data_IF_084964009425
#
_entry.id   IF_084964009425
#
_cell.length_a   1.000
_cell.length_b   1.000
_cell.length_c   1.000
_cell.angle_alpha   90.00
_cell.angle_beta   90.00
_cell.angle_gamma   90.00
#
_symmetry.space_group_name_H-M   'P 1'
#
loop_
_entity.id
_entity.type
_entity.pdbx_description
1 polymer ?
#
# COMPACT_ATOMS: atom_id res chain seq x y z
N UNK A 1 14.48 -19.38 -8.66
CA UNK A 1 15.07 -18.13 -7.23
C UNK A 1 14.31 -18.27 -5.94
N UNK A 2 15.01 -17.29 -5.06
CA UNK A 2 14.88 -17.04 -3.84
C UNK A 2 13.91 -15.76 -3.51
N UNK A 3 12.40 -15.38 -3.43
CA UNK A 3 11.71 -14.46 -2.92
C UNK A 3 11.71 -14.31 -1.54
N UNK A 4 11.84 -13.81 -1.47
CA UNK A 4 11.43 -13.11 0.45
C UNK A 4 10.47 -12.03 0.34
N UNK A 5 9.13 -12.52 0.79
CA UNK A 5 7.76 -11.34 1.18
C UNK A 5 7.96 -11.06 2.37
N UNK A 6 7.74 -9.66 2.06
CA UNK A 6 7.21 -9.61 3.74
C UNK A 6 5.91 -8.49 3.36
N UNK A 7 5.15 -8.63 5.11
CA UNK A 7 3.91 -7.73 5.53
C UNK A 7 3.56 -6.58 5.56
N UNK A 8 4.17 -5.99 6.79
CA UNK A 8 3.73 -4.32 6.84
C UNK A 8 5.21 -4.33 7.80
N UNK A 9 6.15 -3.37 7.19
CA UNK A 9 7.53 -3.36 7.63
C UNK A 9 7.45 -2.41 8.62
N UNK A 10 6.78 -1.25 8.69
CA UNK A 10 6.88 -0.30 9.82
C UNK A 10 8.09 0.08 10.43
N UNK A 11 9.18 0.54 9.06
CA UNK A 11 10.32 0.77 9.16
C UNK A 11 11.72 0.16 10.15
N UNK A 12 10.96 -1.52 10.40
CA UNK A 12 11.68 -2.24 11.01
C UNK A 12 12.87 -3.47 10.46
N UNK A 13 13.47 -2.24 9.31
CA UNK A 13 14.46 -3.03 8.41
C UNK A 13 15.42 -3.88 8.32
N UNK A 14 15.96 -3.35 9.73
CA UNK A 14 17.30 -3.94 10.43
C UNK A 14 16.56 -5.60 11.01
N UNK A 15 15.38 -6.00 11.42
CA UNK A 15 14.80 -6.90 11.72
C UNK A 15 14.48 -7.87 10.81
N UNK A 16 13.94 -7.19 9.67
CA UNK A 16 13.85 -8.26 8.79
C UNK A 16 15.21 -8.28 8.04
N UNK A 17 16.14 -7.63 7.35
CA UNK A 17 17.40 -7.99 6.84
C UNK A 17 17.93 -9.20 8.03
N UNK A 18 18.67 -8.68 9.36
CA UNK A 18 18.72 -9.27 9.93
C UNK A 18 18.12 -11.31 10.34
N UNK A 19 16.46 -11.10 10.06
CA UNK A 19 16.14 -12.48 9.75
C UNK A 19 16.59 -13.30 8.92
N UNK A 20 16.44 -12.67 7.18
CA UNK A 20 16.78 -12.90 5.94
C UNK A 20 18.69 -13.57 6.32
N UNK A 21 19.11 -12.69 6.89
CA UNK A 21 20.87 -13.13 6.86
C UNK A 21 21.00 -14.43 8.07
N UNK A 22 20.06 -14.82 8.84
CA UNK A 22 19.97 -16.08 9.69
C UNK A 22 19.17 -17.04 9.18
N UNK A 23 18.41 -16.66 8.04
CA UNK A 23 17.67 -17.77 7.28
C UNK A 23 19.16 -18.31 6.10
N UNK A 24 19.09 -17.40 5.56
CA UNK A 24 20.34 -17.99 4.47
C UNK A 24 21.69 -18.67 5.24
N UNK A 25 22.16 -18.27 6.11
CA UNK A 25 22.99 -19.09 7.27
C UNK A 25 22.42 -20.63 7.65
N UNK A 26 21.26 -20.67 8.18
CA UNK A 26 20.52 -21.93 8.00
C UNK A 26 20.38 -22.81 7.45
N UNK A 27 19.50 -22.30 6.16
CA UNK A 27 19.57 -23.22 4.73
C UNK A 27 20.12 -23.63 3.79
N UNK A 28 21.60 -22.50 3.90
CA UNK A 28 22.46 -22.48 3.06
C UNK A 28 21.79 -21.90 1.30
N UNK A 29 20.74 -21.11 1.42
CA UNK A 29 20.09 -20.50 0.24
C UNK A 29 20.26 -18.99 0.06
N UNK A 30 20.48 -18.45 -1.09
CA UNK A 30 20.73 -17.30 -0.94
C UNK A 30 19.70 -16.74 -1.64
N UNK A 31 18.96 -15.58 -0.93
CA UNK A 31 18.13 -14.91 -1.65
C UNK A 31 18.18 -13.98 -2.40
N UNK A 32 17.24 -13.93 -3.96
CA UNK A 32 17.48 -13.38 -4.47
C UNK A 32 16.62 -11.67 -4.85
N UNK A 33 15.97 -11.70 -3.83
CA UNK A 33 14.83 -10.38 -4.20
C UNK A 33 13.75 -10.48 -2.48
N UNK A 34 13.56 -8.94 -2.09
CA UNK A 34 12.71 -8.59 -0.76
C UNK A 34 11.91 -8.28 -1.27
N UNK A 35 10.26 -8.55 -0.95
CA UNK A 35 9.03 -7.66 -1.96
C UNK A 35 8.53 -7.33 -0.34
N UNK A 36 8.48 -5.90 -0.41
CA UNK A 36 7.66 -5.24 0.38
C UNK A 36 6.55 -5.00 0.62
N UNK A 37 5.46 -5.37 1.40
CA UNK A 37 3.79 -5.36 0.80
C UNK A 37 3.39 -3.95 1.52
N UNK A 38 4.16 -3.22 2.59
CA UNK A 38 4.15 -1.69 2.58
C UNK A 38 4.17 -1.24 3.73
N UNK A 39 3.13 -0.26 4.05
CA UNK A 39 3.58 0.66 5.48
C UNK A 39 5.31 0.56 5.74
N UNK A 40 6.27 0.80 4.69
CA UNK A 40 7.61 0.65 4.52
C UNK A 40 8.37 1.56 5.88
N UNK A 41 7.59 2.71 5.67
CA UNK A 41 7.94 3.70 5.99
C UNK A 41 9.42 4.66 5.70
N UNK A 42 9.23 5.21 4.32
CA UNK A 42 10.56 5.77 4.07
C UNK A 42 11.22 7.04 4.36
N UNK A 43 11.34 7.02 5.79
CA UNK A 43 11.32 8.29 6.49
C UNK A 43 12.90 8.88 6.88
N UNK A 44 13.17 10.11 5.71
CA UNK A 44 14.72 10.41 5.32
C UNK A 44 14.97 11.57 7.03
N UNK A 45 14.05 11.80 7.61
CA UNK A 45 14.72 12.93 8.51
C UNK A 45 13.01 13.46 9.25
N UNK A 46 13.17 13.99 10.60
CA UNK A 46 12.07 14.34 11.63
C UNK A 46 10.97 15.18 10.53
N UNK A 47 11.05 15.71 9.79
CA UNK A 47 10.40 16.92 8.87
C UNK A 47 9.53 16.15 8.14
N UNK A 48 10.03 14.12 7.76
CA UNK A 48 8.58 13.76 7.03
C UNK A 48 8.03 12.66 7.98
N UNK A 49 8.16 13.06 9.61
CA UNK A 49 7.39 12.56 10.30
C UNK A 49 6.13 13.55 10.02
N UNK A 50 5.66 14.69 10.07
CA UNK A 50 4.90 15.16 9.82
C UNK A 50 3.98 15.30 8.97
N UNK A 51 4.17 14.31 7.97
CA UNK A 51 3.48 14.21 6.35
C UNK A 51 3.02 12.45 6.96
N UNK A 52 3.04 11.70 7.86
CA UNK A 52 2.56 10.93 7.97
C UNK A 52 1.40 10.95 8.88
N UNK A 53 0.58 9.36 8.71
CA UNK A 53 -0.85 9.65 9.09
C UNK A 53 -0.52 8.45 10.53
N UNK A 54 0.27 9.50 11.41
CA UNK A 54 0.43 8.53 12.49
C UNK A 54 0.15 9.22 13.72
N UNK A 55 -0.68 8.89 14.46
CA UNK A 55 -0.68 9.79 16.13
C UNK A 55 0.45 9.93 16.22
N UNK A 56 0.49 11.47 16.63
CA UNK A 56 2.03 11.96 17.33
C UNK A 56 3.05 11.25 18.45
N UNK A 57 2.47 10.53 19.21
CA UNK A 57 2.60 9.69 19.93
C UNK A 57 3.71 8.58 19.54
N UNK A 58 3.45 8.05 18.51
CA UNK A 58 3.56 6.67 17.58
C UNK A 58 4.74 7.14 16.67
N UNK A 59 4.84 8.31 16.42
CA UNK A 59 5.70 9.11 15.05
C UNK A 59 7.25 8.31 15.35
N UNK A 60 7.85 7.88 15.34
CA UNK A 60 9.40 7.45 14.86
C UNK A 60 9.78 7.13 13.83
N UNK A 61 11.04 8.01 13.72
CA UNK A 61 12.33 7.59 12.59
C UNK A 61 12.50 6.65 12.22
N UNK A 62 12.55 5.14 12.76
CA UNK A 62 12.81 3.82 12.46
C UNK A 62 13.96 3.98 11.70
N UNK A 63 14.55 2.89 10.93
CA UNK A 63 15.70 2.51 10.72
C UNK A 63 16.15 2.99 9.35
N UNK A 64 15.10 3.63 8.67
CA UNK A 64 15.54 4.03 7.18
C UNK A 64 16.21 5.04 6.76
N UNK A 65 16.52 5.95 7.61
CA UNK A 65 17.11 7.41 7.50
C UNK A 65 18.77 6.97 7.41
N UNK A 66 19.35 5.59 8.55
CA UNK A 66 20.67 5.05 8.16
C UNK A 66 20.73 4.45 6.49
N UNK A 67 19.65 4.00 6.50
CA UNK A 67 20.04 3.23 4.76
C UNK A 67 20.14 4.59 4.06
N UNK A 68 19.06 5.39 3.79
CA UNK A 68 18.76 6.72 3.06
C UNK A 68 20.12 7.25 3.11
N UNK A 69 20.96 7.22 4.48
CA UNK A 69 22.27 8.43 4.02
C UNK A 69 23.52 7.73 3.85
N UNK A 70 23.14 6.27 3.95
CA UNK A 70 24.43 5.45 3.19
C UNK A 70 25.48 4.59 4.61
N UNK A 71 25.05 5.25 5.87
CA UNK A 71 25.27 4.58 7.47
C UNK A 71 25.64 3.23 6.95
N UNK A 72 23.96 2.56 6.57
CA UNK A 72 23.81 1.03 6.27
C UNK A 72 23.42 1.46 4.84
N UNK A 73 24.02 0.04 4.31
CA UNK A 73 23.21 -1.07 2.95
C UNK A 73 22.54 -1.96 3.19
N UNK A 74 21.80 -2.02 2.34
CA UNK A 74 20.30 -2.26 1.95
C UNK A 74 21.18 -4.05 1.36
N UNK A 75 21.43 -5.04 2.26
CA UNK A 75 21.73 -6.48 1.75
C UNK A 75 21.32 -6.97 0.64
N UNK A 76 20.02 -7.05 0.48
CA UNK A 76 19.46 -7.25 -0.39
C UNK A 76 18.49 -6.05 -1.77
N UNK A 77 18.31 -6.85 -2.59
CA UNK A 77 17.17 -5.91 -3.76
C UNK A 77 15.96 -6.09 -2.98
N UNK A 78 15.17 -4.48 -2.82
CA UNK A 78 14.29 -5.35 -2.39
C UNK A 78 13.06 -3.96 -2.75
N UNK A 79 12.29 -4.39 -3.43
CA UNK A 79 10.65 -3.79 -3.92
C UNK A 79 9.92 -3.72 -3.06
N UNK A 80 9.20 -2.43 -3.02
CA UNK A 80 8.07 -2.20 -2.14
C UNK A 80 7.33 -1.06 -3.24
N UNK A 81 5.86 -1.76 -1.90
CA UNK A 81 4.64 -0.43 -2.40
C UNK A 81 4.49 0.29 -1.30
N UNK A 82 3.41 1.34 -1.33
CA UNK A 82 3.30 1.87 -0.39
C UNK A 82 1.86 1.83 0.74
N UNK A 83 1.85 1.76 2.26
CA UNK A 83 0.82 1.74 2.46
C UNK A 83 0.03 2.89 3.23
N UNK A 84 -0.40 2.72 4.15
CA UNK A 84 -0.93 4.12 4.85
C UNK A 84 -0.05 4.54 6.14
N UNK A 85 0.55 3.79 6.19
CA UNK A 85 1.85 4.58 7.31
C UNK A 85 3.39 5.12 6.60
N UNK A 86 2.91 6.15 5.52
CA UNK A 86 4.19 6.56 4.81
C UNK A 86 4.77 7.77 5.29
N UNK A 87 5.89 8.15 4.97
CA UNK A 87 6.75 9.56 4.41
C UNK A 87 6.06 9.81 2.90
N UNK A 88 4.77 10.49 2.68
CA UNK A 88 3.69 10.56 1.90
C UNK A 88 4.60 11.46 1.15
N UNK A 89 4.76 12.56 1.24
CA UNK A 89 6.25 13.53 0.70
C UNK A 89 7.43 12.89 0.24
N UNK A 90 7.93 12.11 0.41
CA UNK A 90 8.93 11.09 -0.07
C UNK A 90 8.52 10.24 -0.84
N UNK A 91 7.29 9.72 -1.00
CA UNK A 91 6.72 8.76 -1.80
C UNK A 91 6.41 9.67 -3.54
N UNK A 92 5.53 10.76 -2.55
CA UNK A 92 4.88 11.95 -4.04
C UNK A 92 5.95 12.23 -4.64
N UNK A 93 7.61 12.61 -3.96
CA UNK A 93 8.44 12.94 -5.13
C UNK A 93 8.91 11.69 -6.07
N UNK A 94 8.66 10.26 -5.97
CA UNK A 94 8.98 9.61 -6.50
C UNK A 94 7.47 8.88 -7.24
N UNK A 95 6.95 9.45 -7.18
CA UNK A 95 5.35 9.28 -7.86
C UNK A 95 5.57 7.98 -9.09
N UNK A 96 6.57 8.19 -9.92
CA UNK A 96 6.62 7.14 -11.26
C UNK A 96 7.44 5.57 -10.63
N UNK A 97 7.80 5.85 -9.73
CA UNK A 97 8.95 4.75 -8.99
C UNK A 97 10.72 5.73 -8.76
N UNK A 98 11.36 4.61 -8.21
CA UNK A 98 12.21 5.28 -7.76
C UNK A 98 13.17 4.50 -6.70
N UNK A 99 14.18 4.77 -6.40
CA UNK A 99 15.36 4.34 -5.47
C UNK A 99 15.58 5.25 -4.73
N UNK A 100 14.64 4.80 -3.12
CA UNK A 100 14.76 5.87 -2.18
C UNK A 100 15.98 5.13 -1.64
N UNK A 101 16.35 4.62 -1.48
CA UNK A 101 17.99 4.23 -1.50
C UNK A 101 18.55 3.25 -2.44
N UNK A 102 19.94 2.93 -1.91
CA UNK A 102 20.73 1.61 -2.72
C UNK A 102 20.01 0.54 -2.23
N UNK A 103 19.75 0.06 -3.62
CA UNK A 103 19.36 -1.58 -3.51
C UNK A 103 17.76 -1.72 -2.68
N UNK A 104 17.26 -0.14 -2.46
CA UNK A 104 15.15 -0.24 -2.38
C UNK A 104 15.24 0.73 -3.15
N UNK A 105 13.94 -0.23 -3.90
CA UNK A 105 13.37 0.97 -4.99
C UNK A 105 11.95 0.40 -4.49
N UNK A 106 11.23 1.83 -4.90
CA UNK A 106 10.09 2.08 -4.61
C UNK A 106 9.45 1.59 -5.99
N UNK A 107 8.44 1.06 -6.08
CA UNK A 107 7.42 0.67 -7.42
C UNK A 107 6.60 2.11 -7.97
N UNK A 108 6.46 3.05 -7.53
CA UNK A 108 5.09 4.33 -7.63
C UNK A 108 4.04 4.55 -6.81
N UNK A 109 2.98 4.83 -7.06
CA UNK A 109 1.93 4.84 -6.96
C UNK A 109 1.06 3.66 -7.60
N UNK A 110 1.32 3.28 -8.91
CA UNK A 110 1.45 2.37 -8.98
C UNK A 110 2.99 2.05 -10.41
N UNK A 111 3.28 0.51 -10.63
CA UNK A 111 4.28 0.61 -11.61
C UNK A 111 4.31 -1.24 -11.76
N UNK A 112 4.86 -0.93 -12.93
CA UNK A 112 5.65 -2.35 -13.48
C UNK A 112 7.17 -2.25 -13.70
N UNK A 113 7.97 -3.56 -13.29
CA UNK A 113 9.13 -3.58 -13.52
C UNK A 113 9.96 -5.06 -13.85
N UNK A 114 10.78 -5.55 -14.31
CA UNK A 114 10.89 -6.59 -14.85
C UNK A 114 12.25 -7.00 -13.98
N UNK A 115 12.66 -8.17 -13.36
CA UNK A 115 13.58 -8.56 -12.64
C UNK A 115 13.62 -10.27 -12.78
N UNK A 116 15.14 -10.65 -13.53
CA UNK A 116 15.33 -11.88 -13.66
C UNK A 116 14.35 -12.56 -14.56
N UNK A 117 13.59 -11.93 -15.78
CA UNK A 117 12.59 -12.10 -16.40
C UNK A 117 11.29 -12.49 -15.79
N UNK A 118 10.73 -11.90 -14.90
CA UNK A 118 9.86 -11.75 -13.88
C UNK A 118 9.56 -10.46 -14.26
N UNK A 119 8.22 -10.54 -14.39
CA UNK A 119 7.48 -8.88 -14.49
C UNK A 119 6.48 -9.00 -13.43
N UNK A 120 6.95 -8.16 -12.31
CA UNK A 120 6.27 -7.85 -11.10
C UNK A 120 5.79 -6.04 -10.95
N UNK A 121 4.45 -6.33 -10.88
CA UNK A 121 3.57 -5.09 -10.85
C UNK A 121 3.46 -4.65 -9.66
N UNK A 122 3.01 -3.35 -9.15
CA UNK A 122 2.67 -2.95 -7.61
C UNK A 122 1.80 -2.16 -7.61
N UNK A 123 0.50 -1.73 -7.01
CA UNK A 123 0.07 -0.65 -6.33
C UNK A 123 -0.10 -0.08 -5.07
N UNK A 124 -0.10 1.19 -5.13
CA UNK A 124 0.60 1.74 -3.40
C UNK A 124 -0.90 1.96 -3.18
N UNK A 125 -0.62 2.24 -1.48
CA UNK A 125 -2.33 2.55 -1.03
C UNK A 125 -3.10 1.74 -0.44
N UNK A 126 -4.40 2.21 0.11
CA UNK A 126 -5.22 2.11 0.38
C UNK A 126 -6.63 2.44 0.23
N UNK A 127 -7.42 1.82 -0.31
CA UNK A 127 -9.04 2.05 -0.69
C UNK A 127 -9.69 3.28 0.24
N UNK A 128 -9.76 4.00 -0.37
CA UNK A 128 -11.40 4.81 0.33
C UNK A 128 -12.20 5.06 -0.80
N UNK A 129 -13.56 5.44 -0.66
CA UNK A 129 -14.84 5.37 -1.45
C UNK A 129 -14.73 6.63 -2.58
N UNK A 130 -15.01 7.66 -1.10
CA UNK A 130 -14.99 8.82 -1.46
C UNK A 130 -13.72 10.09 -1.69
N UNK A 131 -12.37 9.27 -2.08
CA UNK A 131 -11.19 9.43 -2.70
C UNK A 131 -11.14 9.16 -4.17
N UNK A 132 -11.28 7.56 -4.19
CA UNK A 132 -11.25 6.96 -5.76
C UNK A 132 -11.61 7.74 -7.04
N UNK A 133 -12.74 8.27 -7.32
CA UNK A 133 -12.84 8.75 -8.18
C UNK A 133 -11.96 10.84 -8.43
N UNK A 134 -11.14 10.84 -7.69
CA UNK A 134 -10.39 12.32 -7.26
C UNK A 134 -8.89 11.98 -7.80
N UNK A 135 -8.63 13.24 -8.49
CA UNK A 135 -6.98 13.09 -8.73
C UNK A 135 -6.34 13.85 -7.41
N UNK A 136 -4.74 13.56 -7.54
CA UNK A 136 -4.06 13.71 -6.47
C UNK A 136 -4.11 15.35 -6.62
N UNK A 137 -4.67 16.13 -5.63
CA UNK A 137 -4.69 17.57 -5.05
C UNK A 137 -4.22 17.95 -3.87
N UNK A 138 -3.59 17.11 -3.67
CA UNK A 138 -2.78 17.15 -1.82
C UNK A 138 -1.19 17.62 -2.22
N UNK A 139 -1.04 19.06 -1.16
CA UNK A 139 -0.21 19.83 -1.60
C UNK A 139 0.74 19.95 -0.34
N UNK A 140 1.55 19.90 0.15
CA UNK A 140 2.44 20.57 1.32
C UNK A 140 2.68 22.01 1.18
N UNK A 141 2.28 22.21 2.94
CA UNK A 141 2.09 21.79 4.02
C UNK A 141 0.28 20.85 3.92
N UNK A 142 0.48 19.84 4.44
CA UNK A 142 -0.91 18.70 4.01
C UNK A 142 -1.51 19.26 5.50
N UNK A 143 -2.84 19.55 5.38
CA UNK A 143 -4.33 19.74 6.25
C UNK A 143 -4.14 18.12 6.64
N UNK A 144 -5.03 17.65 7.73
CA UNK A 144 -5.05 16.42 8.49
C UNK A 144 -5.58 15.38 7.91
N UNK A 145 -6.68 15.96 6.90
CA UNK A 145 -7.56 15.18 5.61
C UNK A 145 -6.17 14.77 4.54
N UNK A 146 -5.59 15.92 4.46
CA UNK A 146 -4.69 15.04 2.93
C UNK A 146 -3.59 14.38 3.74
N UNK A 147 -2.96 14.66 4.80
CA UNK A 147 -2.27 13.08 4.98
C UNK A 147 -2.66 12.07 5.27
N UNK A 148 -4.18 11.73 4.84
CA UNK A 148 -4.65 10.55 4.73
C UNK A 148 -4.91 10.70 3.10
N UNK A 149 -5.66 11.23 2.54
CA UNK A 149 -6.35 11.44 1.09
C UNK A 149 -4.83 10.50 0.14
N UNK A 150 -3.38 11.20 0.29
CA UNK A 150 -2.43 11.41 -0.20
C UNK A 150 -2.29 9.81 -0.68
N UNK A 151 -2.15 8.51 0.35
CA UNK A 151 -2.46 7.51 0.32
C UNK A 151 -2.87 6.67 -0.26
N UNK A 152 -4.24 7.43 -0.80
CA UNK A 152 -5.35 6.68 -1.06
C UNK A 152 -5.48 6.11 -2.60
N UNK A 153 -5.88 4.96 -3.01
CA UNK A 153 -5.58 4.40 -4.19
C UNK A 153 -6.73 5.58 -5.18
N UNK A 154 -6.40 5.96 -6.56
CA UNK A 154 -7.51 6.56 -7.20
C UNK A 154 -7.26 5.89 -8.39
N UNK A 155 -8.70 5.80 -8.88
CA UNK A 155 -9.24 5.24 -10.31
C UNK A 155 -8.46 5.57 -11.24
N UNK A 156 -7.21 6.54 -11.26
CA UNK A 156 -6.67 6.70 -12.24
C UNK A 156 -5.50 5.43 -12.36
N UNK A 157 -4.49 5.69 -11.14
CA UNK A 157 -3.76 4.34 -11.44
C UNK A 157 -4.10 3.16 -11.70
N UNK A 158 -5.59 2.38 -11.22
CA UNK A 158 -6.03 1.69 -11.31
C UNK A 158 -6.21 0.75 -13.03
N UNK A 159 -6.90 2.14 -13.72
CA UNK A 159 -6.85 2.53 -14.78
C UNK A 159 -5.97 1.87 -16.09
N UNK A 160 -4.44 2.68 -15.77
CA UNK A 160 -3.23 1.97 -16.27
C UNK A 160 -3.15 0.86 -16.15
N UNK A 161 -3.04 0.37 -14.77
CA UNK A 161 -3.06 -1.27 -14.44
C UNK A 161 -3.64 -1.92 -15.44
N UNK A 162 -5.40 -1.37 -15.54
CA UNK A 162 -6.20 -2.36 -16.20
C UNK A 162 -5.98 -2.68 -17.71
N UNK A 163 -4.92 -1.41 -18.34
CA UNK A 163 -4.69 -1.40 -19.48
C UNK A 163 -3.31 -2.71 -20.09
N UNK A 164 -2.86 -3.26 -19.32
CA UNK A 164 -1.93 -4.03 -19.33
C UNK A 164 -2.35 -5.45 -19.90
N UNK A 165 -1.53 -6.08 -21.25
CA UNK A 165 -2.06 -6.88 -21.64
C UNK A 165 -1.37 -8.05 -21.70
N UNK A 166 0.04 -7.90 -21.35
CA UNK A 166 0.87 -9.29 -21.69
C UNK A 166 0.69 -9.32 -20.02
N UNK A 167 1.24 -10.74 -19.57
CA UNK A 167 0.96 -11.36 -18.61
C UNK A 167 1.48 -10.84 -17.32
N UNK A 168 1.35 -10.59 -16.25
CA UNK A 168 2.21 -10.79 -14.88
C UNK A 168 2.32 -11.50 -13.97
N UNK A 169 3.73 -11.62 -13.47
CA UNK A 169 3.94 -12.82 -12.62
C UNK A 169 3.52 -12.56 -10.97
N UNK A 170 3.66 -11.82 -11.01
CA UNK A 170 3.72 -11.25 -9.41
C UNK A 170 2.63 -9.51 -9.54
N UNK A 171 2.00 -9.41 -8.43
CA UNK A 171 1.18 -7.74 -8.17
C UNK A 171 1.26 -7.98 -6.84
N UNK A 172 1.57 -7.10 -6.25
CA UNK A 172 2.00 -6.40 -5.17
C UNK A 172 0.48 -5.67 -4.71
N UNK A 173 0.06 -5.39 -3.91
CA UNK A 173 -0.20 -4.08 -3.37
C UNK A 173 -1.07 -4.13 -1.53
N UNK A 174 -1.19 -3.23 -1.01
CA UNK A 174 -1.09 -2.72 0.42
C UNK A 174 -2.39 -3.56 0.98
N UNK A 175 -3.49 -3.16 0.91
CA UNK A 175 -4.35 -3.81 1.25
C UNK A 175 -5.26 -4.87 0.21
N UNK A 176 -5.72 -6.11 0.41
CA UNK A 176 -6.58 -7.32 -0.24
C UNK A 176 -7.12 -6.86 -1.38
N UNK A 177 -7.65 -7.58 -1.76
CA UNK A 177 -8.71 -7.37 -3.08
C UNK A 177 -10.00 -8.20 -2.08
N UNK A 178 -11.00 -7.48 -2.37
CA UNK A 178 -12.09 -7.38 -1.95
C UNK A 178 -12.81 -8.85 -2.14
N UNK A 179 -12.96 -9.84 -1.62
CA UNK A 179 -13.66 -11.14 -1.25
C UNK A 179 -12.73 -12.05 -1.69
N UNK A 180 -11.45 -11.89 -1.39
CA UNK A 180 -10.10 -12.88 -1.54
C UNK A 180 -10.40 -13.63 -0.24
N UNK A 181 -11.34 -12.87 1.03
CA UNK A 181 -11.70 -14.02 2.23
C UNK A 181 -12.52 -15.21 1.99
N UNK A 182 -13.16 -15.06 1.01
CA UNK A 182 -14.19 -16.45 0.29
C UNK A 182 -13.50 -17.25 -0.57
N UNK A 183 -11.48 -17.33 -0.59
CA UNK A 183 -10.73 -17.70 -1.49
C UNK A 183 -10.15 -18.73 -1.11
N UNK A 184 -10.18 -18.76 0.74
CA UNK A 184 -8.72 -18.92 1.51
C UNK A 184 -10.01 -19.99 2.59
N UNK A 185 -9.23 -19.99 4.05
CA UNK A 185 -10.34 -20.70 5.16
C UNK A 185 -10.86 -19.49 5.77
N UNK A 186 -11.89 -19.09 5.82
CA UNK A 186 -12.52 -17.94 5.70
C UNK A 186 -13.31 -18.31 7.46
N UNK A 187 -13.00 -19.48 8.06
CA UNK A 187 -13.94 -20.21 9.17
C UNK A 187 -12.45 -19.59 10.09
N UNK A 188 -11.38 -20.16 10.14
CA UNK A 188 -9.84 -19.87 10.40
C UNK A 188 -9.73 -18.44 10.54
N UNK A 189 -10.18 -17.55 9.59
CA UNK A 189 -9.85 -15.88 9.68
C UNK A 189 -10.81 -15.51 10.64
N UNK A 190 -11.62 -15.82 10.66
CA UNK A 190 -12.97 -15.46 11.76
C UNK A 190 -12.62 -15.95 13.28
N UNK A 191 -12.22 -16.71 13.22
CA UNK A 191 -12.17 -17.27 14.33
C UNK A 191 -10.58 -16.27 15.50
N UNK A 192 -9.63 -16.06 14.31
CA UNK A 192 -8.84 -14.95 14.52
C UNK A 192 -9.11 -13.53 14.82
N UNK A 193 -9.95 -13.37 14.17
CA UNK A 193 -10.27 -11.94 13.57
C UNK A 193 -11.76 -11.73 13.50
N UNK A 194 -12.31 -11.73 14.67
CA UNK A 194 -13.98 -12.09 14.79
C UNK A 194 -14.33 -10.64 14.20
N UNK A 195 -14.16 -9.71 14.78
CA UNK A 195 -14.58 -8.18 13.72
C UNK A 195 -14.63 -8.11 12.31
N UNK A 196 -13.69 -8.63 11.55
CA UNK A 196 -14.04 -8.95 10.12
C UNK A 196 -15.70 -9.64 9.55
N UNK A 197 -16.13 -10.27 11.13
CA UNK A 197 -17.41 -10.77 10.06
C UNK A 197 -18.43 -9.77 9.69
N UNK A 198 -18.47 -8.53 10.13
CA UNK A 198 -18.81 -7.47 10.06
C UNK A 198 -18.50 -6.48 8.70
N UNK A 199 -17.26 -6.34 8.63
CA UNK A 199 -16.80 -5.83 7.52
C UNK A 199 -17.12 -6.43 5.57
N UNK A 200 -16.69 -8.11 6.22
CA UNK A 200 -17.41 -8.50 5.48
C UNK A 200 -18.81 -8.50 4.80
N UNK A 201 -19.54 -8.93 5.72
CA UNK A 201 -21.39 -8.96 5.87
C UNK A 201 -21.52 -7.91 5.34
N UNK A 202 -20.59 -6.35 5.18
CA UNK A 202 -21.10 -4.87 4.57
C UNK A 202 -20.01 -5.21 3.64
N UNK A 203 -19.68 -5.90 2.73
CA UNK A 203 -18.66 -5.74 1.82
C UNK A 203 -17.93 -4.33 1.91
N UNK A 204 -17.10 -4.12 2.65
CA UNK A 204 -16.17 -3.10 3.67
C UNK A 204 -14.97 -4.17 3.80
N UNK A 205 -14.34 -5.15 3.78
CA UNK A 205 -13.49 -5.80 3.75
C UNK A 205 -12.66 -5.82 2.23
N UNK A 206 -11.32 -5.38 2.20
CA UNK A 206 -10.34 -5.11 1.57
C UNK A 206 -10.73 -3.82 0.16
N UNK A 207 -10.12 -4.52 -1.16
CA UNK A 207 -10.28 -3.09 -1.79
C UNK A 207 -11.10 -3.68 -3.45
N UNK A 208 -12.43 -3.35 -3.37
CA UNK A 208 -13.08 -3.66 -4.93
C UNK A 208 -12.25 -3.30 -6.33
N UNK A 209 -11.56 -2.22 -6.28
CA UNK A 209 -10.38 -2.32 -7.42
C UNK A 209 -9.46 -3.12 -7.51
N UNK A 210 -8.96 -3.27 -6.82
CA UNK A 210 -7.86 -4.60 -6.59
C UNK A 210 -8.34 -5.89 -6.95
N UNK A 211 -9.66 -6.58 -6.76
CA UNK A 211 -10.38 -7.56 -7.31
C UNK A 211 -10.82 -6.93 -8.69
N UNK A 212 -10.79 -6.16 -9.48
CA UNK A 212 -10.61 -6.12 -11.04
C UNK A 212 -9.81 -6.04 -11.76
N UNK A 213 -8.22 -5.63 -10.53
CA UNK A 213 -7.24 -5.61 -11.36
C UNK A 213 -7.11 -7.55 -11.39
N UNK A 214 -6.71 -7.99 -10.03
CA UNK A 214 -6.96 -9.28 -9.85
C UNK A 214 -7.32 -10.60 -11.34
N UNK A 215 -8.82 -9.81 -11.67
CA UNK A 215 -9.65 -10.72 -12.55
C UNK A 215 -8.96 -10.12 -13.89
N UNK A 216 -8.95 -9.00 -14.38
CA UNK A 216 -7.49 -8.55 -15.20
C UNK A 216 -6.56 -9.33 -15.75
N UNK A 217 -5.59 -9.21 -15.03
CA UNK A 217 -4.64 -8.96 -14.66
C UNK A 217 -4.09 -10.84 -14.98
N UNK A 218 -5.02 -11.49 -13.54
CA UNK A 218 -4.65 -13.26 -13.58
C UNK A 218 -2.98 -13.68 -12.95
N UNK A 219 -2.52 -13.11 -12.19
CA UNK A 219 -0.96 -13.10 -11.87
C UNK A 219 -0.84 -14.63 -11.80
N UNK A 220 0.85 -14.72 -11.96
CA UNK A 220 0.61 -16.06 -10.86
C UNK A 220 0.68 -16.27 -9.57
N UNK A 221 1.12 -15.15 -8.68
CA UNK A 221 0.99 -14.67 -7.47
C UNK A 221 0.69 -13.12 -7.14
N UNK A 222 0.05 -12.98 -6.01
CA UNK A 222 -0.84 -12.05 -5.53
C UNK A 222 -0.28 -11.51 -4.32
N UNK A 223 0.28 -10.49 -3.64
CA UNK A 223 0.69 -10.48 -2.41
C UNK A 223 0.17 -9.31 -1.84
N UNK A 224 0.17 -9.43 -0.52
CA UNK A 224 -0.41 -8.05 0.28
C UNK A 224 -0.57 -8.61 1.93
N UNK A 225 -0.62 -6.92 2.34
CA UNK A 225 -0.56 -7.01 3.77
C UNK A 225 -1.53 -6.31 4.76
N UNK A 226 -1.45 -5.17 5.21
CA UNK A 226 -2.67 -4.18 5.86
C UNK A 226 -3.26 -4.83 7.65
N UNK A 227 -4.18 -5.99 7.24
CA UNK A 227 -4.84 -6.72 7.60
C UNK A 227 -4.31 -7.13 8.96
N UNK A 228 -2.68 -7.50 9.34
CA UNK A 228 -1.80 -8.09 10.32
C UNK A 228 -2.01 -9.23 10.58
N UNK A 229 -2.22 -10.10 9.67
CA UNK A 229 -2.49 -11.57 9.58
C UNK A 229 -2.32 -12.22 8.91
N UNK A 230 -1.23 -13.21 8.69
CA UNK A 230 -0.98 -14.25 7.49
C UNK A 230 -2.26 -15.34 6.99
N UNK A 231 -2.58 -14.89 5.82
CA UNK A 231 -3.32 -15.77 5.10
C UNK A 231 -3.69 -16.27 3.43
N UNK A 232 -3.95 -17.32 3.14
CA UNK A 232 -3.44 -17.77 2.07
C UNK A 232 -4.90 -18.20 1.46
N UNK A 233 -4.69 -17.73 -0.31
CA UNK A 233 -6.36 -18.00 -0.70
C UNK A 233 -5.58 -18.83 -2.04
N UNK A 234 -6.30 -19.62 -3.22
CA UNK A 234 -6.09 -19.83 -4.16
C UNK A 234 -7.66 -19.32 -5.16
N UNK A 235 -7.31 -18.39 -6.30
CA UNK A 235 -7.81 -18.01 -6.92
C UNK A 235 -8.12 -18.58 -8.17
N UNK A 236 -9.19 -19.08 -8.67
CA UNK A 236 -9.85 -19.96 -9.68
C UNK A 236 -9.88 -18.86 -10.64
N UNK A 237 -9.19 -18.59 -12.14
CA UNK A 237 -8.96 -17.56 -13.00
C UNK A 237 -9.53 -18.06 -13.92
N UNK A 238 -10.07 -19.46 -14.14
CA UNK A 238 -11.04 -19.78 -15.19
C UNK A 238 -12.71 -19.55 -15.07
N UNK A 239 -13.03 -19.02 -13.78
CA UNK A 239 -14.22 -18.92 -13.66
C UNK A 239 -14.64 -17.93 -13.76
N UNK A 240 -15.98 -17.94 -14.71
CA UNK A 240 -16.96 -16.54 -15.55
C UNK A 240 -17.60 -15.49 -14.50
N UNK A 241 -17.23 -15.77 -13.66
CA UNK A 241 -17.82 -14.86 -12.59
C UNK A 241 -17.50 -13.51 -12.22
N UNK A 242 -18.52 -12.67 -11.97
CA UNK A 242 -18.05 -10.94 -11.29
C UNK A 242 -17.67 -11.22 -10.01
N UNK A 243 -17.59 -11.55 -8.98
CA UNK A 243 -17.04 -12.53 -7.84
C UNK A 243 -15.44 -12.99 -7.52
N UNK A 244 -14.61 -13.26 -6.59
CA UNK A 244 -14.15 -14.17 -6.93
C UNK A 244 -14.23 -15.42 -6.70
N UNK A 245 -13.48 -16.61 -7.06
CA UNK A 245 -14.19 -18.30 -6.91
C UNK A 245 -12.82 -18.73 -6.44
N UNK A 246 -12.89 -19.32 -5.16
CA UNK A 246 -11.95 -20.59 -4.82
C UNK A 246 -11.74 -21.55 -5.73
N UNK A 247 -10.77 -21.90 -5.97
CA UNK A 247 -10.18 -22.97 -6.34
C UNK A 247 -10.62 -24.29 -5.95
N UNK A 248 -10.86 -25.04 -6.82
CA UNK A 248 -11.22 -26.48 -6.49
C UNK A 248 -10.20 -27.43 -6.68
N UNK A 249 -8.69 -27.30 -6.92
CA UNK A 249 -7.85 -28.25 -6.44
C UNK A 249 -5.93 -27.62 -7.17
N UNK A 250 -5.32 -27.60 -6.71
CA UNK A 250 -3.96 -27.12 -6.22
C UNK A 250 -3.28 -27.18 -7.90
N UNK A 251 -4.17 -28.13 -8.89
CA UNK A 251 -3.51 -28.95 -10.27
C UNK A 251 -3.69 -27.73 -11.51
N UNK A 252 -4.98 -26.90 -11.03
CA UNK A 252 -5.60 -26.19 -11.95
C UNK A 252 -4.46 -25.30 -12.41
N UNK A 253 -4.32 -25.12 -14.08
CA UNK A 253 -3.41 -24.79 -14.40
C UNK A 253 -3.60 -22.65 -14.69
N UNK A 254 -4.60 -22.36 -13.89
CA UNK A 254 -5.00 -21.07 -14.06
C UNK A 254 -5.22 -20.64 -12.48
N UNK A 255 -4.67 -20.75 -11.68
CA UNK A 255 -4.59 -20.48 -10.31
C UNK A 255 -3.94 -19.10 -9.85
N UNK A 256 -4.30 -17.71 -9.64
CA UNK A 256 -3.51 -16.68 -8.66
C UNK A 256 -3.30 -17.19 -7.52
N UNK A 257 -1.99 -17.12 -6.92
CA UNK A 257 -1.76 -17.55 -5.35
C UNK A 257 -1.56 -16.66 -4.78
N UNK A 258 -2.96 -16.43 -3.63
CA UNK A 258 -2.99 -15.36 -2.63
C UNK A 258 -1.90 -15.53 -1.51
N UNK A 259 -0.74 -14.86 -1.01
CA UNK A 259 -0.43 -14.64 0.08
C UNK A 259 -0.45 -13.19 0.60
N UNK A 260 -1.31 -12.73 2.35
CA UNK A 260 -0.89 -11.89 3.28
C UNK A 260 -0.22 -12.06 4.21
N UNK A 261 0.41 -11.11 4.79
CA UNK A 261 1.34 -11.05 5.94
C UNK A 261 1.07 -10.55 6.77
N UNK A 262 1.47 -10.79 8.01
CA UNK A 262 1.37 -10.08 9.71
C UNK A 262 2.55 -8.54 9.14
N UNK A 263 2.60 -7.66 10.46
CA UNK A 263 3.79 -7.19 10.96
C UNK A 263 4.97 -7.43 11.29
N UNK A 264 6.30 -6.94 11.15
CA UNK A 264 7.27 -7.46 11.85
C UNK A 264 7.00 -7.37 13.85
N UNK A 265 6.73 -7.84 13.62
CA UNK A 265 6.76 -8.05 15.78
C UNK A 265 6.63 -9.58 16.02
N UNK A 266 7.06 -9.85 17.62
CA UNK A 266 7.73 -11.29 18.04
C UNK A 266 6.69 -12.70 17.46
N UNK A 267 7.26 -13.47 17.09
CA UNK A 267 5.89 -14.45 17.14
C UNK A 267 5.18 -14.85 16.09
N UNK A 268 5.06 -13.55 14.98
CA UNK A 268 4.05 -13.50 14.08
C UNK A 268 4.60 -13.69 12.20
N UNK A 269 4.17 -14.19 11.71
CA UNK A 269 4.47 -14.71 10.42
C UNK A 269 4.39 -13.31 9.68
N UNK A 270 5.30 -12.38 9.54
CA UNK A 270 5.60 -11.27 8.56
C UNK A 270 6.64 -11.67 7.58
N UNK A 271 7.48 -12.03 7.41
CA UNK A 271 8.03 -12.79 6.33
C UNK A 271 8.05 -14.48 6.08
N UNK A 272 8.11 -14.60 4.55
CA UNK A 272 7.73 -15.96 4.14
C UNK A 272 8.49 -16.00 2.85
N UNK A 273 9.44 -16.90 2.42
CA UNK A 273 10.66 -17.14 1.34
C UNK A 273 9.64 -18.22 0.36
N UNK A 274 9.42 -17.67 -0.63
CA UNK A 274 8.50 -17.96 -2.01
C UNK A 274 9.50 -18.17 -2.89
N UNK A 275 10.01 -19.79 -3.46
CA UNK A 275 10.25 -20.87 -4.17
C UNK A 275 9.51 -19.93 -5.39
N UNK A 276 10.68 -19.41 -6.77
CA UNK A 276 10.33 -19.31 -7.70
C UNK A 276 10.90 -19.69 -8.94
N UNK A 277 10.41 -20.67 -9.93
CA UNK A 277 11.29 -20.77 -10.86
C UNK A 277 11.91 -20.41 -11.80
N UNK A 278 13.21 -20.01 -11.73
CA UNK A 278 13.91 -19.05 -12.26
C UNK A 278 13.88 -19.15 -14.03
N UNK A 279 13.02 -18.12 -14.45
CA UNK A 279 12.94 -17.87 -15.90
C UNK A 279 13.54 -17.87 -17.19
N UNK A 280 14.48 -17.58 -16.62
CA UNK A 280 16.23 -18.05 -17.62
C UNK A 280 16.85 -17.67 -16.94
N UNK A 281 18.30 -18.68 -17.76
CA UNK A 281 19.75 -18.92 -17.60
C UNK A 281 20.11 -18.35 -17.84
N UNK A 282 19.98 -16.56 -19.10
CA UNK A 282 20.42 -15.48 -19.21
C UNK A 282 19.76 -13.95 -19.25
N UNK A 283 19.25 -14.14 -18.29
CA UNK A 283 18.69 -12.62 -17.45
C UNK A 283 19.99 -11.56 -17.48
N UNK A 284 19.47 -10.12 -17.59
CA UNK A 284 20.07 -8.79 -17.40
C UNK A 284 20.07 -9.15 -15.95
N UNK A 285 21.37 -8.65 -15.19
CA UNK A 285 21.39 -8.19 -14.12
C UNK A 285 20.38 -7.22 -13.32
N UNK A 286 20.25 -7.20 -12.16
CA UNK A 286 19.30 -5.84 -12.05
C UNK A 286 17.49 -6.00 -12.20
N UNK A 287 17.31 -4.63 -11.88
CA UNK A 287 15.85 -4.12 -12.48
C UNK A 287 15.80 -3.72 -13.83
N UNK A 288 15.35 -3.82 -14.81
CA UNK A 288 14.24 -3.26 -15.96
C UNK A 288 13.37 -2.53 -16.11
N UNK A 289 13.49 -1.49 -16.41
CA UNK A 289 11.62 -0.62 -17.00
C UNK A 289 10.73 -1.70 -17.69
N UNK A 290 9.54 -1.68 -17.85
CA UNK A 290 8.60 -2.64 -18.37
C UNK A 290 8.02 -1.61 -19.62
N UNK A 291 8.38 -2.33 -21.09
CA UNK A 291 8.02 -1.45 -22.30
C UNK A 291 6.73 -1.29 -22.09
N UNK A 292 5.66 -2.34 -22.17
CA UNK A 292 4.25 -1.73 -22.08
C UNK A 292 4.06 -0.99 -20.80
N UNK A 293 4.49 -0.85 -20.01
CA UNK A 293 3.92 0.39 -18.46
C UNK A 293 4.54 1.16 -18.99
N UNK A 294 5.75 1.41 -19.64
CA UNK A 294 6.23 3.09 -20.23
C UNK A 294 5.55 3.26 -20.78
N UNK A 295 4.79 2.54 -22.12
CA UNK A 295 4.11 3.29 -22.73
C UNK A 295 2.74 3.28 -22.73
N UNK A 296 1.65 2.80 -21.63
CA UNK A 296 0.73 3.26 -20.64
C UNK A 296 0.86 4.48 -20.24
N UNK A 297 1.92 4.82 -19.45
CA UNK A 297 2.31 5.88 -19.06
C UNK A 297 2.95 6.84 -19.42
N UNK A 298 2.81 6.76 -20.95
CA UNK A 298 3.33 7.89 -21.94
C UNK A 298 1.81 8.35 -22.02
N UNK A 299 1.19 7.37 -22.46
CA UNK A 299 0.00 7.82 -23.27
C UNK A 299 -1.25 8.43 -22.34
N UNK A 300 -1.06 7.68 -20.89
CA UNK A 300 -1.94 8.59 -19.50
C UNK A 300 -1.60 9.59 -19.33
N UNK A 301 -0.27 9.93 -19.36
CA UNK A 301 0.14 11.53 -19.23
C UNK A 301 -0.95 12.62 -18.91
N UNK A 302 -1.45 12.74 -19.94
CA UNK A 302 -2.27 13.81 -20.15
C UNK A 302 -3.49 13.82 -19.25
N UNK A 303 -3.75 12.58 -18.60
CA UNK A 303 -4.62 12.54 -17.93
C UNK A 303 -4.67 12.19 -16.22
N UNK A 304 -3.63 12.53 -16.22
CA UNK A 304 -2.92 12.63 -14.61
C UNK A 304 -3.45 14.04 -14.11
N UNK A 305 -4.68 13.76 -13.18
CA UNK A 305 -4.79 15.57 -12.45
C UNK A 305 -4.30 15.46 -11.36
N UNK A 306 -4.05 16.45 -11.54
CA UNK A 306 -3.32 18.08 -10.27
C UNK A 306 -4.54 18.73 -8.98
N UNK A 307 -5.80 17.93 -9.24
CA UNK A 307 -6.93 18.49 -8.87
C UNK A 307 -7.83 17.82 -8.35
N UNK A 308 -8.71 17.79 -7.27
CA UNK A 308 -9.92 17.07 -6.85
C UNK A 308 -10.49 16.70 -7.59
N UNK A 309 -10.92 17.17 -9.24
CA UNK A 309 -12.10 16.56 -10.15
C UNK A 309 -11.00 16.00 -10.80
N UNK A 310 -11.28 14.83 -11.36
CA UNK A 310 -10.36 14.06 -12.65
C UNK A 310 -10.33 14.42 -14.26
N UNK A 311 -9.82 14.04 -14.68
CA UNK A 311 -9.98 14.32 -15.88
C UNK A 311 -10.28 12.92 -16.86
N UNK A 312 -11.34 13.03 -17.13
CA UNK A 312 -11.64 12.03 -18.01
C UNK A 312 -11.19 11.33 -18.73
N UNK A 313 -11.49 9.70 -19.16
CA UNK A 313 -10.29 8.98 -20.13
C UNK A 313 -10.96 9.18 -21.38
N UNK A 314 -10.44 8.95 -22.31
CA UNK A 314 -11.23 8.87 -23.78
C UNK A 314 -12.05 7.20 -23.72
N UNK A 315 -13.15 7.25 -25.19
CA UNK A 315 -12.64 5.78 -24.85
C UNK A 315 -11.84 4.82 -24.68
N UNK A 316 -12.68 3.25 -24.04
CA UNK A 316 -11.27 2.40 -24.21
C UNK A 316 -10.90 1.68 -25.50
N UNK A 317 -11.17 2.55 -26.79
CA UNK A 317 -10.82 2.15 -28.15
C UNK A 317 -9.59 3.39 -28.66
N UNK A 318 -10.25 4.65 -28.46
CA UNK A 318 -8.98 5.59 -28.41
C UNK A 318 -7.83 5.59 -27.89
N UNK A 319 -7.78 5.06 -26.09
CA UNK A 319 -7.31 5.05 -25.21
C UNK A 319 -5.65 3.84 -25.60
N UNK A 320 -6.73 2.87 -26.07
CA UNK A 320 -6.08 1.62 -26.89
C UNK A 320 -4.85 1.85 -27.74
N UNK A 321 -5.54 2.24 -29.03
CA UNK A 321 -4.95 3.36 -29.99
C UNK A 321 -3.54 4.16 -29.69
N UNK A 322 -3.98 4.84 -28.25
CA UNK A 322 -2.89 5.71 -28.26
C UNK A 322 -1.84 4.84 -27.26
N UNK A 323 -2.11 3.93 -26.64
CA UNK A 323 -0.94 3.41 -26.05
C UNK A 323 -0.37 1.87 -27.15
N UNK A 324 -1.09 1.68 -28.10
CA UNK A 324 -0.32 1.13 -29.10
C UNK A 324 0.65 1.92 -30.01
N UNK A 325 0.71 3.08 -30.37
CA UNK A 325 1.32 3.97 -30.95
C UNK A 325 2.11 4.38 -30.15
N UNK A 326 1.95 4.70 -28.83
CA UNK A 326 3.44 5.02 -27.55
C UNK A 326 3.85 4.30 -28.10
N UNK A 327 3.66 2.47 -27.66
CA UNK A 327 4.21 1.30 -27.47
C UNK A 327 5.10 1.27 -28.55
N UNK A 328 5.08 1.22 -30.07
CA UNK A 328 5.53 0.97 -31.08
C UNK A 328 6.74 2.32 -31.20
N UNK A 329 6.45 3.45 -30.79
CA UNK A 329 7.27 4.53 -31.04
C UNK A 329 8.54 4.03 -29.76
N UNK A 330 8.47 3.65 -28.70
CA UNK A 330 9.26 3.21 -27.49
C UNK A 330 10.23 2.09 -28.02
N UNK A 331 9.44 0.68 -28.84
CA UNK A 331 9.94 -0.17 -29.56
C UNK A 331 10.75 0.28 -30.65
N UNK A 332 10.83 1.32 -31.53
CA UNK A 332 11.55 1.84 -32.00
C UNK A 332 12.65 2.35 -31.49
N UNK A 333 12.47 3.15 -30.27
CA UNK A 333 13.67 3.79 -29.88
C UNK A 333 14.54 2.61 -29.10
N UNK A 334 13.93 1.50 -28.82
CA UNK A 334 14.81 0.46 -28.64
C UNK A 334 15.77 0.06 -29.45
N UNK A 335 14.99 -0.29 -30.71
CA UNK A 335 16.16 -0.82 -31.76
C UNK A 335 16.83 0.11 -32.23
N UNK A 336 17.04 1.69 -31.89
CA UNK A 336 18.13 2.12 -32.33
C UNK A 336 18.46 2.70 -31.24
N UNK A 337 18.74 2.17 -30.02
CA UNK A 337 19.36 2.33 -28.93
C UNK A 337 19.47 3.42 -28.26
N UNK A 338 18.09 4.45 -28.31
CA UNK A 338 18.01 5.51 -28.07
C UNK A 338 17.18 5.76 -26.33
N UNK A 339 16.55 4.50 -26.33
CA UNK A 339 15.73 4.19 -25.12
C UNK A 339 16.57 2.70 -24.12
N UNK A 340 17.28 2.55 -23.75
CA UNK A 340 17.70 1.69 -22.76
C UNK A 340 16.69 1.26 -21.01
N UNK A 341 16.02 0.35 -21.57
CA UNK A 341 15.07 -0.15 -19.92
C UNK A 341 16.04 -0.56 -18.71
N UNK A 342 17.36 -0.61 -18.78
CA UNK A 342 17.82 -0.70 -17.68
C UNK A 342 17.41 0.49 -16.52
N UNK A 343 17.02 0.00 -15.23
CA UNK A 343 16.34 1.24 -14.50
C UNK A 343 17.80 1.50 -13.72
N UNK A 344 18.78 2.92 -13.92
CA UNK A 344 19.64 3.73 -13.48
C UNK A 344 20.11 3.45 -12.07
N UNK A 345 21.43 2.99 -11.38
CA UNK A 345 21.53 3.28 -10.40
C UNK A 345 22.11 4.69 -10.06
N UNK A 346 20.60 5.43 -10.31
CA UNK A 346 20.97 6.83 -9.38
C UNK A 346 20.25 7.90 -8.69
N UNK A 347 20.75 6.49 -7.31
CA UNK A 347 20.08 7.43 -6.55
C UNK A 347 21.11 8.28 -5.76
N UNK A 348 20.65 9.43 -5.21
CA UNK A 348 20.96 10.85 -4.45
C UNK A 348 20.80 11.46 -3.36
N UNK A 349 21.27 11.54 -2.34
CA UNK A 349 20.71 12.26 -1.27
C UNK A 349 20.39 13.28 -1.70
N UNK A 350 18.69 13.89 -1.89
CA UNK A 350 18.29 15.53 -2.30
C UNK A 350 17.71 15.91 -1.17
N UNK A 351 18.36 15.41 0.26
CA UNK A 351 17.87 16.15 1.75
C UNK A 351 18.25 15.45 2.43
N UNK A 352 18.67 16.78 4.06
CA UNK A 352 19.48 16.43 4.66
C UNK A 352 18.87 15.58 5.75
N UNK A 353 19.21 14.45 6.22
CA UNK A 353 18.63 13.72 7.16
C UNK A 353 18.55 14.27 8.89
N UNK A 354 19.08 15.23 8.86
CA UNK A 354 18.85 16.15 10.19
C UNK A 354 17.79 16.67 9.87
N UNK A 355 16.94 17.13 9.04
CA UNK A 355 16.42 18.61 8.68
C UNK A 355 15.12 18.38 9.67
N UNK A 356 14.29 19.61 10.05
CA UNK A 356 12.91 19.50 11.16
C UNK A 356 11.72 20.36 10.08
N UNK A 357 12.21 21.01 9.19
CA UNK A 357 11.71 21.41 7.87
C UNK A 357 11.55 20.74 6.36
N UNK A 358 10.56 20.57 5.79
CA UNK A 358 10.69 19.93 4.35
C UNK A 358 10.13 21.32 3.44
N UNK A 359 10.53 21.28 2.25
CA UNK A 359 10.59 22.37 1.32
C UNK A 359 10.14 21.22 0.11
N UNK A 360 9.46 21.62 -0.65
CA UNK A 360 8.78 20.72 -1.52
C UNK A 360 10.06 20.97 -2.81
N UNK A 361 10.72 20.09 -3.54
CA UNK A 361 11.59 20.04 -4.26
C UNK A 361 11.56 18.78 -5.49
N UNK A 362 11.37 19.44 -6.58
CA UNK A 362 11.85 17.76 -7.83
C UNK A 362 12.97 17.15 -7.73
N UNK A 363 12.43 15.78 -7.48
CA UNK A 363 13.29 14.82 -7.37
C UNK A 363 14.29 14.57 -8.40
N UNK A 364 15.52 14.51 -9.01
CA UNK A 364 16.53 14.58 -9.59
C UNK A 364 15.75 12.77 -10.42
N UNK A 365 15.64 12.16 -9.86
CA UNK A 365 15.14 11.07 -10.50
C UNK A 365 14.14 11.04 -11.08
N UNK A 366 12.80 11.99 -10.61
CA UNK A 366 11.32 11.36 -11.41
C UNK A 366 11.53 12.39 -12.50
N UNK A 367 12.52 13.77 -12.35
CA UNK A 367 13.00 14.69 -13.59
C UNK A 367 13.47 13.28 -14.70
N UNK A 368 14.54 12.95 -14.41
CA UNK A 368 15.20 12.16 -15.44
C UNK A 368 14.21 11.21 -16.03
N UNK A 369 13.82 10.19 -15.46
CA UNK A 369 12.37 10.01 -15.63
C UNK A 369 11.49 9.68 -16.83
N UNK A 370 11.32 11.59 -16.47
CA UNK A 370 9.99 12.11 -17.28
C UNK A 370 11.16 13.01 -18.28
N UNK A 371 12.46 12.83 -18.28
CA UNK A 371 12.96 13.82 -19.95
C UNK A 371 13.15 11.79 -20.57
N UNK A 372 13.17 10.80 -20.16
CA UNK A 372 13.89 9.61 -20.26
C UNK A 372 12.48 9.24 -21.44
N UNK A 373 11.07 9.58 -20.89
CA UNK A 373 9.82 9.11 -21.95
C UNK A 373 9.41 10.63 -22.12
N UNK A 374 10.12 11.93 -22.20
CA UNK A 374 9.71 12.70 -23.17
C UNK A 374 8.13 13.44 -22.69
N UNK A 375 7.45 13.02 -21.16
CA UNK A 375 7.03 13.69 -21.02
C UNK A 375 7.04 14.70 -19.64
N UNK A 376 5.75 15.68 -19.49
CA UNK A 376 6.05 16.93 -18.70
C UNK A 376 6.04 16.35 -17.11
N UNK A 377 7.04 16.77 -15.94
CA UNK A 377 7.17 16.42 -14.84
C UNK A 377 5.83 17.33 -14.20
N UNK A 378 5.23 16.51 -14.19
CA UNK A 378 3.76 17.10 -13.11
C UNK A 378 4.13 17.39 -11.74
N UNK A 379 4.86 16.43 -11.19
CA UNK A 379 5.33 16.08 -10.52
C UNK A 379 6.17 17.25 -9.70
N UNK A 380 7.16 17.39 -9.92
CA UNK A 380 8.17 18.33 -10.16
C UNK A 380 7.75 19.84 -10.17
N UNK A 381 6.89 20.08 -10.90
CA UNK A 381 5.97 21.25 -11.08
C UNK A 381 5.17 21.55 -10.07
N UNK A 382 4.61 20.41 -9.85
CA UNK A 382 3.26 21.16 -8.91
C UNK A 382 4.16 21.16 -7.44
N UNK A 383 5.48 21.35 -7.14
CA UNK A 383 5.81 21.81 -5.89
C UNK A 383 6.18 23.42 -5.94
N UNK A 384 5.48 24.09 -4.67
CA UNK A 384 5.49 25.30 -4.86
C UNK A 384 7.10 25.53 -4.93
N UNK A 385 7.32 26.83 -6.07
CA UNK A 385 8.70 27.36 -5.54
C UNK A 385 9.37 27.68 -4.29
N UNK A 386 10.56 27.61 -3.98
CA UNK A 386 11.10 28.42 -2.69
C UNK A 386 10.52 29.61 -2.40
N UNK A 387 9.99 30.01 -1.57
CA UNK A 387 9.66 31.35 -1.21
C UNK A 387 11.10 31.89 -1.22
N UNK A 388 10.85 33.37 -1.96
CA UNK A 388 12.07 33.96 -1.76
C UNK A 388 12.28 34.51 -0.70
N UNK A 389 13.68 34.35 -0.04
CA UNK A 389 13.70 35.06 1.33
C UNK A 389 13.20 36.29 1.43
N UNK A 390 11.83 36.77 2.10
CA UNK A 390 11.47 37.71 2.21
C UNK A 390 12.10 38.50 3.91
N UNK A 391 12.60 38.97 3.79
CA UNK A 391 12.85 39.15 5.36
C UNK A 391 11.80 39.37 6.80
N UNK A 392 12.00 38.64 7.63
CA UNK A 392 11.40 38.85 8.52
C UNK A 392 10.85 39.75 9.12
N UNK A 393 8.80 39.55 9.59
CA UNK A 393 8.84 40.54 10.78
C UNK A 393 7.86 39.56 11.39
N UNK A 394 8.29 39.38 12.46
CA UNK A 394 7.83 38.77 13.37
C UNK A 394 6.26 39.55 14.08
N UNK A 395 5.37 38.44 14.29
CA UNK A 395 4.32 38.66 14.97
C UNK A 395 3.81 37.30 15.53
N UNK A 396 3.19 37.62 17.03
CA UNK A 396 3.10 36.82 18.10
C UNK A 396 2.05 35.93 17.73
N UNK A 397 1.98 34.76 18.08
CA UNK A 397 1.40 33.74 18.78
C UNK A 397 0.18 34.44 19.69
N UNK A 398 -1.55 34.12 19.15
CA UNK A 398 -2.39 34.23 20.14
C UNK A 398 -3.21 32.69 20.03
N UNK A 399 -3.68 31.99 21.05
CA UNK A 399 -4.15 30.68 21.42
C UNK A 399 -6.00 30.44 21.41
N UNK A 400 -6.56 29.48 21.43
CA UNK A 400 -7.41 28.88 21.30
C UNK A 400 -8.32 28.97 20.28
N UNK A 401 -9.01 27.65 20.08
CA UNK A 401 -10.53 27.62 20.03
C UNK A 401 -11.10 25.72 19.65
N UNK A 402 -11.12 25.22 20.43
CA UNK A 402 -11.90 23.96 20.10
C UNK A 402 -12.75 24.04 19.29
N UNK A 403 -12.63 22.21 18.88
CA UNK A 403 -13.75 21.62 18.03
C UNK A 403 -13.67 19.98 18.56
N UNK A 404 -15.00 20.01 18.17
CA UNK A 404 -15.37 18.23 18.83
C UNK A 404 -14.52 17.39 17.78
N UNK A 405 -13.81 16.18 18.66
CA UNK A 405 -13.73 14.51 17.88
C UNK A 405 -14.26 13.92 17.47
N UNK A 406 -13.86 12.88 16.44
CA UNK A 406 -14.60 12.39 15.68
C UNK A 406 -13.57 10.97 15.67
N UNK A 407 -14.28 10.13 15.14
CA UNK A 407 -13.63 8.87 16.04
C UNK A 407 -12.51 7.75 15.41
N UNK A 408 -11.23 7.71 15.97
CA UNK A 408 -10.28 7.30 15.07
C UNK A 408 -10.22 5.96 14.69
N UNK A 409 -10.24 5.61 13.59
CA UNK A 409 -10.27 4.00 13.03
C UNK A 409 -8.67 3.15 13.32
N UNK A 410 -9.32 2.66 14.41
CA UNK A 410 -8.20 1.43 14.60
C UNK A 410 -8.49 0.18 14.36
N UNK A 411 -8.00 -1.39 13.87
CA UNK A 411 -8.64 -2.29 14.39
C UNK A 411 -7.90 -2.39 15.84
N UNK A 412 -8.91 -3.03 16.49
CA UNK A 412 -8.91 -2.83 18.03
C UNK A 412 -7.99 -3.97 18.07
N UNK A 413 -6.71 -3.44 19.15
CA UNK A 413 -5.82 -4.35 19.92
C UNK A 413 -5.45 -3.55 21.25
N UNK A 414 -6.43 -4.33 21.79
CA UNK A 414 -6.32 -4.51 23.56
C UNK A 414 -6.12 -6.03 23.79
N UNK A 415 -4.79 -6.00 23.76
CA UNK A 415 -3.71 -7.10 25.00
C UNK A 415 -4.08 -6.96 26.25
N UNK A 416 -5.25 -7.54 27.09
CA UNK A 416 -5.31 -7.94 28.53
C UNK A 416 -4.16 -8.45 28.97
N UNK A 417 -3.25 -7.88 29.70
CA UNK A 417 -2.19 -8.73 30.88
C UNK A 417 -3.13 -8.77 31.58
N UNK A 418 -2.90 -10.15 31.98
CA UNK A 418 -3.92 -10.76 33.35
C UNK A 418 -3.08 -10.29 34.27
N UNK A 419 -2.85 -9.48 35.46
CA UNK A 419 -2.61 -9.49 36.83
C UNK A 419 -3.97 -9.66 37.66
N UNK A 420 -3.65 -10.71 38.53
CA UNK A 420 -4.37 -11.07 39.76
C UNK A 420 -4.29 -10.19 41.10
N UNK A 421 -5.29 -9.79 41.29
CA UNK A 421 -4.85 -9.31 43.15
C UNK A 421 -6.11 -9.26 43.55
N UNK A 422 -6.14 -9.98 44.68
CA UNK A 422 -7.88 -10.09 45.55
C UNK A 422 -8.33 -9.04 46.78
N UNK A 423 -9.38 -9.41 46.59
CA UNK A 423 -10.03 -9.29 48.32
C UNK A 423 -10.42 -7.62 48.72
N UNK A 424 -11.34 -7.11 49.70
CA UNK A 424 -12.64 -7.64 49.81
C UNK A 424 -12.85 -6.34 50.57
N UNK A 425 -14.58 -6.08 50.64
CA UNK A 425 -14.93 -5.71 51.57
C UNK A 425 -16.58 -4.73 51.41
N UNK A 426 -17.40 -5.09 52.22
CA UNK A 426 -18.63 -5.24 52.59
C UNK A 426 -19.16 -3.41 52.75
N UNK A 427 -20.42 -2.87 52.49
CA UNK A 427 -21.76 -2.23 52.51
C UNK A 427 -21.33 -1.75 53.64
N UNK A 428 -22.60 -0.98 54.25
CA UNK A 428 -24.10 -0.02 53.71
C UNK A 428 -24.62 1.57 53.34
N UNK A 429 -25.46 1.43 52.99
CA UNK A 429 -26.81 1.99 53.51
C UNK A 429 -26.81 3.59 52.64
N UNK A 430 -28.21 4.71 52.26
CA UNK A 430 -29.84 4.15 52.75
C UNK A 430 -30.34 5.07 52.01
N UNK A 431 -31.69 4.81 52.16
CA UNK A 431 -32.67 5.56 51.87
C UNK A 431 -33.64 5.39 50.62
N UNK A 432 -35.09 5.24 50.40
CA UNK A 432 -36.35 5.37 50.76
C UNK A 432 -36.63 6.56 49.92
N UNK A 433 -37.85 6.68 49.19
CA UNK A 433 -38.71 6.32 48.78
C UNK A 433 -39.97 7.13 48.20
N UNK A 434 -40.60 6.62 47.13
CA UNK A 434 -41.84 7.05 47.02
C UNK A 434 -42.58 6.77 45.88
N UNK A 435 -43.94 5.86 45.95
CA UNK A 435 -44.48 5.62 44.74
C UNK A 435 -46.27 6.98 45.98
N UNK A 436 -47.12 6.44 44.71
CA UNK A 436 -48.16 6.02 44.78
C UNK A 436 -48.92 5.24 43.80
N UNK A 437 -49.95 4.23 43.52
CA UNK A 437 -50.60 3.27 43.33
C UNK A 437 -51.92 4.01 42.72
N UNK A 438 -52.64 3.31 41.98
CA UNK A 438 -54.11 3.00 42.08
C UNK A 438 -54.54 2.02 40.78
N UNK A 439 -54.44 0.68 41.22
CA UNK A 439 -55.97 -0.07 41.24
C UNK A 439 -56.18 -0.60 39.74
N UNK A 440 -56.09 -2.16 39.57
CA UNK A 440 -56.86 -3.30 39.64
C UNK A 440 -58.08 -3.20 39.04
N UNK A 441 -58.22 -4.37 38.13
CA UNK A 441 -59.02 -5.48 37.80
C UNK A 441 -59.00 -6.46 36.34
N UNK A 442 -57.83 -7.41 36.52
CA UNK A 442 -58.56 -8.88 36.73
C UNK A 442 -59.30 -9.82 36.15
N UNK A 443 -59.20 -10.30 34.95
CA UNK A 443 -59.93 -11.63 34.37
C UNK A 443 -59.19 -12.41 33.51
N UNK A 444 -58.95 -13.79 33.77
CA UNK A 444 -58.54 -14.52 32.72
C UNK A 444 -59.66 -15.50 32.61
N UNK A 445 -60.16 -16.60 31.92
CA UNK A 445 -59.12 -17.29 30.85
C UNK A 445 -60.30 -17.38 29.85
N UNK A 446 -59.62 -18.32 28.67
CA UNK A 446 -59.89 -19.58 27.94
C UNK A 446 -59.85 -19.88 26.55
N UNK A 447 -58.64 -20.69 26.01
CA UNK A 447 -58.96 -21.87 25.16
C UNK A 447 -60.22 -21.47 23.82
N UNK A 448 -59.17 -21.56 22.58
CA UNK A 448 -59.73 -22.87 21.76
C UNK A 448 -58.89 -22.56 20.50
N UNK A 449 -59.16 -23.53 19.82
CA UNK A 449 -57.67 -24.29 18.47
C UNK A 449 -58.31 -23.52 17.04
N UNK A 450 -57.27 -23.97 16.36
CA UNK A 450 -57.83 -23.92 14.83
C UNK A 450 -57.99 -22.80 14.29
N UNK A 451 -57.45 -22.63 12.69
CA UNK A 451 -56.68 -23.61 12.08
C UNK A 451 -54.94 -22.74 11.11
#
# INVERSE_FOLDING_TARGET
MKIAVEGCCHGELDKIYGRLQELEKSTNDKIDLVLICGDFQAIRNPADLKTMSVPAKYAKLGNFHEYYSGQKKAPYLTLFVGGNHEASNHLWELYHGGWVCENIYYLGAAGVVNYKGLRIGGISGIYKHFDYHKGHFERYPYSYSEQRSIYHVRDYEVQKLLRIQKPIDIMISHDWPAGIEHCGDLNHLLKIKPFFKNDIDRHRLGNPSHTRLLKKLKPSRWFSAHLHIRYTANVDNAAESTQLTKAKDDQTSNVTQFLALDKCLPNRPFLEIIDIPDPSSNSTEGLTYDLEWLAITRAMQPYLSLRPQAIPLPSDADLQNAIDQELMYLDMMLDTDELDLTIPANFEMNVNTKSRFYTPSPNPQTVDFCKLLGIDDLIGNACPPPRAATQTHAATLDNNQDVSSSAPDQPADVVNETNKESATNETPSNNEQTLPTQEQRDQSPKRQKLD
#
